data_IF_274555969155
#
_entry.id   IF_274555969155
#
_cell.length_a   1.000
_cell.length_b   1.000
_cell.length_c   1.000
_cell.angle_alpha   90.00
_cell.angle_beta   90.00
_cell.angle_gamma   90.00
#
_symmetry.space_group_name_H-M   'P 1'
#
loop_
_entity.id
_entity.type
_entity.pdbx_description
1 polymer ?
#
# COMPACT_ATOMS: atom_id res chain seq x y z
N UNK A 1 17.39 -27.79 13.58
CA UNK A 1 16.41 -28.17 12.51
C UNK A 1 15.52 -27.39 12.89
N UNK A 2 14.27 -27.82 14.08
CA UNK A 2 12.65 -27.65 13.66
C UNK A 2 12.42 -26.32 14.06
N UNK A 3 13.58 -25.13 14.64
CA UNK A 3 12.86 -23.52 14.75
C UNK A 3 13.25 -23.10 13.06
N UNK A 4 13.56 -23.18 12.88
CA UNK A 4 13.63 -22.96 10.58
C UNK A 4 12.81 -23.60 10.10
N UNK A 5 12.50 -24.67 10.59
CA UNK A 5 11.12 -25.40 9.41
C UNK A 5 9.96 -24.56 10.18
N UNK A 6 9.89 -24.33 11.25
CA UNK A 6 8.38 -23.85 11.89
C UNK A 6 8.52 -22.10 11.40
N UNK A 7 9.66 -21.56 11.65
CA UNK A 7 9.55 -20.20 11.41
C UNK A 7 9.23 -20.32 9.70
N UNK A 8 9.42 -20.99 8.92
CA UNK A 8 8.99 -21.00 7.30
C UNK A 8 7.76 -21.51 7.41
N UNK A 9 7.14 -22.15 7.72
CA UNK A 9 5.55 -22.79 7.98
C UNK A 9 4.83 -21.51 8.27
N UNK A 10 5.77 -20.85 9.62
CA UNK A 10 4.83 -20.02 10.10
C UNK A 10 4.59 -18.82 9.21
N UNK A 11 5.89 -18.10 8.21
CA UNK A 11 5.81 -16.94 7.55
C UNK A 11 4.95 -17.88 5.89
N UNK A 12 4.90 -18.48 5.81
CA UNK A 12 3.72 -19.09 4.50
C UNK A 12 2.21 -19.22 4.80
N UNK A 13 1.70 -19.96 5.98
CA UNK A 13 0.60 -19.90 7.07
C UNK A 13 0.08 -18.02 6.96
N UNK A 14 1.34 -17.19 7.39
CA UNK A 14 0.89 -15.57 7.36
C UNK A 14 0.63 -15.01 5.92
N UNK A 15 1.57 -15.51 5.29
CA UNK A 15 1.34 -15.10 3.91
C UNK A 15 0.27 -15.47 2.99
N UNK A 16 -0.31 -16.57 3.09
CA UNK A 16 -1.66 -17.11 2.77
C UNK A 16 -2.57 -16.25 3.24
N UNK A 17 -2.81 -15.69 4.94
CA UNK A 17 -3.53 -15.38 5.21
C UNK A 17 -3.69 -14.17 4.57
N UNK A 18 -2.83 -13.14 4.26
CA UNK A 18 -2.99 -11.96 3.23
C UNK A 18 -3.44 -12.18 2.33
N UNK A 19 -3.09 -12.81 1.71
CA UNK A 19 -3.96 -12.90 0.31
C UNK A 19 -5.11 -13.24 0.17
N UNK A 20 -5.72 -14.67 1.07
CA UNK A 20 -7.35 -15.05 1.40
C UNK A 20 -7.87 -13.68 1.97
N UNK A 21 -7.43 -12.48 2.79
CA UNK A 21 -8.47 -11.71 2.96
C UNK A 21 -8.25 -10.21 1.95
N UNK A 22 -7.34 -10.50 1.00
CA UNK A 22 -7.25 -9.08 0.06
C UNK A 22 -6.43 -8.42 0.23
N UNK A 23 -5.53 -8.56 1.31
CA UNK A 23 -4.26 -7.88 1.08
C UNK A 23 -3.06 -7.42 0.38
N UNK A 24 -2.92 -8.49 -0.39
CA UNK A 24 -1.51 -9.03 -1.11
C UNK A 24 -2.63 -9.72 -2.96
N UNK A 25 -2.06 -9.78 -4.17
CA UNK A 25 -2.45 -10.41 -4.70
C UNK A 25 -1.63 -11.09 -5.92
N UNK A 26 -1.59 -11.59 -7.12
CA UNK A 26 -0.41 -12.41 -7.56
C UNK A 26 0.50 -11.65 -8.46
N UNK A 27 -0.04 -10.22 -8.29
CA UNK A 27 1.35 -8.99 -8.65
C UNK A 27 2.77 -9.02 -7.28
N UNK A 28 2.27 -9.74 -6.30
CA UNK A 28 3.50 -9.91 -5.07
C UNK A 28 3.82 -10.92 -5.54
N UNK A 29 3.04 -12.01 -5.49
CA UNK A 29 4.13 -13.47 -6.33
C UNK A 29 4.65 -13.44 -7.33
N UNK A 30 4.73 -12.18 -8.44
CA UNK A 30 5.34 -12.17 -9.52
C UNK A 30 6.48 -11.27 -9.02
N UNK A 31 6.30 -10.35 -7.86
CA UNK A 31 7.52 -9.95 -7.55
C UNK A 31 8.59 -10.53 -6.85
N UNK A 32 7.75 -11.55 -5.99
CA UNK A 32 8.98 -12.42 -5.04
C UNK A 32 9.62 -13.33 -6.50
N UNK A 33 9.20 -13.99 -7.96
CA UNK A 33 9.96 -14.97 -8.71
C UNK A 33 11.02 -13.75 -9.14
N UNK A 34 11.05 -12.33 -9.00
CA UNK A 34 12.34 -11.46 -9.40
C UNK A 34 13.35 -11.78 -8.07
N UNK A 35 13.34 -12.28 -7.23
CA UNK A 35 14.39 -12.21 -5.87
C UNK A 35 15.05 -13.90 -6.51
N UNK A 36 16.19 -13.75 -6.36
CA UNK A 36 17.10 -14.95 -6.70
C UNK A 36 18.55 -14.85 -5.80
N UNK A 37 19.49 -15.71 -6.09
CA UNK A 37 20.43 -16.13 -5.29
C UNK A 37 21.93 -14.69 -5.56
N UNK A 38 21.37 -14.14 -6.55
CA UNK A 38 22.46 -12.47 -6.69
C UNK A 38 21.27 -11.36 -6.32
N UNK A 39 20.31 -11.28 -6.09
CA UNK A 39 19.98 -10.76 -5.20
C UNK A 39 18.89 -11.04 -4.19
N UNK A 40 19.33 -11.37 -2.70
CA UNK A 40 18.25 -12.38 -2.28
C UNK A 40 17.62 -11.42 -1.48
N UNK A 41 17.70 -10.32 -1.01
CA UNK A 41 16.97 -8.75 -0.75
C UNK A 41 16.14 -7.98 -1.68
N UNK A 42 16.03 -8.59 -2.69
CA UNK A 42 14.97 -7.45 -3.73
C UNK A 42 13.40 -7.72 -3.44
N UNK A 43 12.77 -8.10 -2.35
CA UNK A 43 11.76 -8.20 -2.36
C UNK A 43 11.49 -7.15 -0.98
N UNK A 44 12.39 -7.02 -0.41
CA UNK A 44 12.55 -6.51 1.10
C UNK A 44 13.22 -4.52 0.72
N UNK A 45 13.88 -4.99 -0.68
CA UNK A 45 14.30 -3.43 -0.90
C UNK A 45 12.96 -2.62 -1.57
N UNK A 46 12.09 -3.35 -2.22
CA UNK A 46 10.92 -3.27 -3.28
C UNK A 46 10.30 -2.53 -1.82
N UNK A 47 9.46 -3.91 -1.08
CA UNK A 47 8.70 -3.17 -0.47
C UNK A 47 9.20 -1.96 0.90
N UNK A 48 10.38 -1.89 1.30
CA UNK A 48 10.72 -0.71 1.81
C UNK A 48 10.41 0.14 0.85
N UNK A 49 11.03 0.69 -0.20
CA UNK A 49 10.59 1.80 -1.15
C UNK A 49 9.18 2.02 -0.66
N UNK A 50 8.65 0.77 -0.72
CA UNK A 50 7.08 1.59 -1.10
C UNK A 50 6.43 2.15 0.18
N UNK A 51 6.78 1.39 1.06
CA UNK A 51 6.56 2.21 2.40
C UNK A 51 6.92 3.64 2.81
N UNK A 52 8.30 3.82 2.14
CA UNK A 52 9.06 5.06 2.31
C UNK A 52 8.18 6.01 1.20
N UNK A 53 7.77 5.86 0.45
CA UNK A 53 7.34 6.60 -0.80
C UNK A 53 5.46 6.49 -0.55
N UNK A 54 5.09 5.32 0.23
CA UNK A 54 3.85 6.07 0.41
C UNK A 54 3.68 6.84 1.89
N UNK A 55 4.81 6.50 2.58
CA UNK A 55 4.11 7.49 3.46
C UNK A 55 4.50 8.61 3.43
N UNK A 56 5.56 9.41 2.05
CA UNK A 56 5.93 10.68 1.93
C UNK A 56 4.53 11.19 1.47
N UNK A 57 3.96 10.10 0.29
CA UNK A 57 2.61 10.58 0.03
C UNK A 57 1.44 11.01 0.36
N UNK A 58 1.07 10.19 1.42
CA UNK A 58 0.29 10.15 2.49
C UNK A 58 0.45 11.57 3.54
N UNK A 59 1.63 11.53 3.91
CA UNK A 59 1.76 13.16 3.95
C UNK A 59 1.36 14.10 3.45
N UNK A 60 2.05 14.15 2.15
CA UNK A 60 1.42 15.24 1.03
C UNK A 60 -0.04 15.67 1.11
N UNK A 61 -0.67 14.50 1.17
CA UNK A 61 -2.25 14.33 0.68
C UNK A 61 -2.96 15.15 2.15
N UNK A 62 -2.39 14.60 3.19
CA UNK A 62 -2.78 15.43 4.71
C UNK A 62 -2.54 17.07 4.70
N UNK A 63 -1.51 17.46 4.19
CA UNK A 63 -1.14 18.25 4.07
C UNK A 63 -1.85 19.54 2.53
N UNK A 64 -2.33 18.80 1.63
CA UNK A 64 -3.23 19.15 0.71
C UNK A 64 -4.34 19.20 1.06
N UNK A 65 -4.59 18.65 2.01
CA UNK A 65 -6.06 18.71 1.96
C UNK A 65 -6.38 19.70 3.50
N UNK A 66 -6.06 19.90 4.68
CA UNK A 66 -5.52 21.06 5.51
C UNK A 66 -5.89 21.89 5.29
N UNK A 67 -5.34 22.19 3.69
CA UNK A 67 -5.69 23.83 2.98
C UNK A 67 -6.98 24.22 2.88
N UNK A 68 -7.37 25.82 3.16
CA UNK A 68 -8.51 26.48 2.98
C UNK A 68 -9.27 26.60 1.40
N UNK A 69 -8.56 26.23 0.91
CA UNK A 69 -9.10 25.61 -1.11
C UNK A 69 -8.37 24.60 -1.20
N UNK A 70 -8.49 23.50 -0.80
CA UNK A 70 -8.08 21.90 -1.65
C UNK A 70 -7.67 22.56 -3.10
N UNK A 71 -6.56 21.88 -3.37
CA UNK A 71 -6.00 21.26 -5.06
C UNK A 71 -6.05 20.16 -5.23
N UNK A 72 -7.18 19.94 -5.47
CA UNK A 72 -7.89 18.83 -6.28
C UNK A 72 -6.98 18.20 -7.02
N UNK A 73 -6.10 19.06 -7.96
CA UNK A 73 -5.36 18.34 -9.20
C UNK A 73 -4.19 17.79 -8.65
N UNK A 74 -3.64 18.23 -7.48
CA UNK A 74 -2.37 18.10 -6.52
C UNK A 74 -2.68 16.89 -5.79
N UNK A 75 -3.74 16.55 -5.50
CA UNK A 75 -4.83 15.46 -4.49
C UNK A 75 -4.74 14.05 -5.79
N UNK A 76 -5.53 14.39 -6.83
CA UNK A 76 -5.70 13.39 -7.69
C UNK A 76 -4.08 12.70 -8.16
N UNK A 77 -2.96 13.61 -8.20
CA UNK A 77 -1.94 13.12 -8.58
C UNK A 77 -1.49 12.13 -7.55
N UNK A 78 -1.18 12.72 -6.34
CA UNK A 78 -0.67 12.05 -5.06
C UNK A 78 -1.72 10.57 -5.16
N UNK A 79 -2.91 10.30 -5.20
CA UNK A 79 -3.79 8.80 -5.30
C UNK A 79 -3.45 8.52 -6.53
N UNK A 80 -3.27 8.98 -7.28
CA UNK A 80 -2.98 8.22 -8.76
C UNK A 80 -1.70 7.22 -8.36
N UNK A 81 -0.45 7.88 -8.01
CA UNK A 81 1.19 7.85 -7.71
C UNK A 81 0.47 7.02 -6.84
N UNK A 82 -0.05 6.74 -5.39
CA UNK A 82 -0.39 5.47 -4.61
C UNK A 82 -1.06 4.59 -4.78
N UNK A 83 -1.91 5.18 -5.70
CA UNK A 83 -2.13 3.54 -7.10
C UNK A 83 -1.10 2.70 -7.46
N UNK A 84 -0.36 3.38 -8.20
CA UNK A 84 0.33 2.79 -9.34
C UNK A 84 1.21 2.04 -8.16
N UNK A 85 2.04 2.68 -7.56
CA UNK A 85 2.77 2.16 -6.37
C UNK A 85 2.25 0.99 -5.58
N UNK A 86 1.06 1.02 -5.25
CA UNK A 86 0.82 -0.14 -4.81
C UNK A 86 -0.08 -1.60 -5.39
N UNK A 87 -0.09 -0.79 -6.98
CA UNK A 87 -0.32 -1.89 -7.90
C UNK A 87 1.05 -2.52 -7.92
N UNK A 88 2.27 -2.09 -8.49
CA UNK A 88 3.29 -2.66 -8.64
C UNK A 88 3.80 -3.51 -7.78
N UNK A 89 3.25 -3.61 -6.58
CA UNK A 89 3.84 -4.61 -5.40
C UNK A 89 2.69 -5.34 -4.91
N UNK A 90 1.87 -5.57 -5.75
CA UNK A 90 0.65 -6.03 -5.11
C UNK A 90 -0.17 -6.08 -4.01
N UNK A 91 -0.19 -4.47 -3.50
CA UNK A 91 -1.02 -4.27 -2.33
C UNK A 91 -2.78 -4.17 -2.80
N UNK A 92 -3.45 -4.75 -3.21
CA UNK A 92 -4.58 -4.76 -3.71
C UNK A 92 -5.63 -4.25 -2.85
N UNK A 93 -5.39 -4.14 -1.03
CA UNK A 93 -6.24 -3.22 -0.99
C UNK A 93 -5.89 -1.76 -0.42
N UNK A 94 -4.97 -1.39 -0.53
CA UNK A 94 -4.50 -0.12 -0.97
C UNK A 94 -4.41 0.36 -1.99
N UNK A 95 -4.53 -0.62 -3.10
CA UNK A 95 -4.90 -0.29 -4.44
C UNK A 95 -6.41 -0.09 -4.79
N UNK A 96 -7.54 -1.14 -3.90
CA UNK A 96 -8.43 -1.04 -4.14
C UNK A 96 -9.21 0.31 -3.36
N UNK A 97 -8.67 0.46 -2.46
CA UNK A 97 -8.99 2.54 -1.54
C UNK A 97 -8.62 3.29 -2.48
N UNK A 98 -7.40 3.54 -3.44
CA UNK A 98 -7.23 4.53 -4.31
C UNK A 98 -8.22 4.84 -5.52
N UNK A 99 -8.78 4.01 -5.93
CA UNK A 99 -9.91 4.17 -7.08
C UNK A 99 -11.11 4.99 -7.11
N UNK A 100 -12.18 4.86 -5.68
CA UNK A 100 -13.30 5.44 -5.57
C UNK A 100 -13.00 7.09 -5.15
N UNK A 101 -11.54 7.04 -4.56
CA UNK A 101 -10.92 8.24 -3.65
C UNK A 101 -10.44 9.15 -5.31
N UNK A 102 -10.47 8.76 -6.33
CA UNK A 102 -10.39 9.48 -7.65
C UNK A 102 -11.90 10.39 -7.91
N UNK A 103 -12.97 9.43 -7.76
CA UNK A 103 -13.91 9.77 -7.89
C UNK A 103 -14.45 10.66 -7.03
N UNK A 104 -14.18 10.87 -5.75
CA UNK A 104 -14.08 11.95 -4.99
C UNK A 104 -13.71 12.96 -5.09
N UNK A 105 -12.29 13.25 -5.98
CA UNK A 105 -11.48 14.65 -6.24
C UNK A 105 -12.36 15.35 -7.65
N UNK A 106 -13.09 14.06 -8.53
CA UNK A 106 -13.54 14.79 -9.50
C UNK A 106 -14.92 14.92 -9.52
N UNK A 107 -15.48 14.87 -7.96
CA UNK A 107 -16.54 15.53 -7.88
C UNK A 107 -16.86 16.75 -6.43
N UNK A 108 -15.26 16.52 -5.72
CA UNK A 108 -15.38 17.64 -5.00
C UNK A 108 -15.61 17.60 -3.71
N UNK A 109 -16.24 16.66 -3.38
CA UNK A 109 -16.68 16.46 -2.27
C UNK A 109 -15.74 15.99 -0.93
N UNK A 110 -15.46 16.75 -0.17
CA UNK A 110 -14.34 16.53 0.93
C UNK A 110 -14.90 15.70 2.24
N UNK A 111 -15.96 15.53 2.12
CA UNK A 111 -16.71 14.96 3.12
C UNK A 111 -16.49 13.29 2.97
N UNK A 112 -16.56 12.80 1.51
CA UNK A 112 -16.20 11.16 1.80
C UNK A 112 -14.33 11.23 2.55
N UNK A 113 -14.21 11.98 2.68
CA UNK A 113 -12.70 11.82 2.81
C UNK A 113 -11.42 11.44 4.22
N UNK A 114 -12.45 12.18 4.90
CA UNK A 114 -11.99 11.79 6.30
C UNK A 114 -11.73 10.29 7.27
N UNK A 115 -13.01 9.96 6.59
CA UNK A 115 -13.66 8.12 7.10
C UNK A 115 -12.97 7.53 6.53
N UNK A 116 -12.58 7.72 4.94
CA UNK A 116 -12.62 6.28 3.95
C UNK A 116 -11.12 5.98 3.71
N UNK A 117 -9.63 6.53 3.71
CA UNK A 117 -8.40 6.82 3.65
C UNK A 117 -7.81 6.98 4.70
N UNK A 118 -7.77 7.80 5.42
CA UNK A 118 -6.45 7.85 6.78
C UNK A 118 -6.49 5.85 7.41
N UNK A 119 -7.78 5.63 7.80
CA UNK A 119 -7.89 4.35 8.49
C UNK A 119 -7.09 3.41 8.02
N UNK A 120 -7.68 3.31 6.60
CA UNK A 120 -7.14 1.80 6.24
C UNK A 120 -5.50 1.66 5.49
N UNK A 121 -5.31 2.89 5.10
CA UNK A 121 -3.84 2.54 4.47
C UNK A 121 -2.94 3.16 5.48
N UNK A 122 -3.35 4.14 6.90
CA UNK A 122 -2.57 4.06 8.14
C UNK A 122 -2.30 2.93 9.06
N UNK A 123 -3.64 1.73 9.10
CA UNK A 123 -3.71 0.99 10.01
C UNK A 123 -3.06 -0.05 8.62
N UNK A 124 -2.65 -0.02 7.65
CA UNK A 124 -1.95 -0.93 6.84
C UNK A 124 -0.24 -0.58 7.07
N UNK A 125 -0.27 0.51 6.91
CA UNK A 125 1.37 0.73 7.76
C UNK A 125 1.60 0.40 8.89
N UNK A 126 0.51 0.68 9.73
CA UNK A 126 0.86 0.30 11.22
C UNK A 126 0.21 -0.75 11.86
N UNK A 127 -0.11 -2.12 11.75
CA UNK A 127 -0.67 -3.21 12.03
C UNK A 127 0.29 -4.03 10.92
N UNK A 128 1.02 -3.95 10.32
CA UNK A 128 1.77 -5.16 9.33
C UNK A 128 3.60 -4.48 8.98
N UNK A 129 3.59 -3.30 9.76
CA UNK A 129 5.02 -3.38 10.13
C UNK A 129 5.89 -3.07 11.02
N UNK A 130 5.01 -3.23 12.39
CA UNK A 130 5.82 -2.69 13.58
C UNK A 130 5.89 -4.05 14.36
#
# INVERSE_FOLDING_TARGET
MDVVVQLQRQLADHTASLFHEGFLNEQFNQLQQLQDESNPDFVVEVVSLFFEDSERLLNELAKALEQQAVDYKKVDAHVHQLKGSSSSIGAQRVQGVCIPFRNFCEEQNIEGWSNSLLLPVAHFLHCEVK
#
